data_IF_115071232048
#
_entry.id   IF_115071232048
#
_cell.length_a   1.000
_cell.length_b   1.000
_cell.length_c   1.000
_cell.angle_alpha   90.00
_cell.angle_beta   90.00
_cell.angle_gamma   90.00
#
_symmetry.space_group_name_H-M   'P 1'
#
loop_
_entity.id
_entity.type
_entity.pdbx_description
1 polymer ?
#
# COMPACT_ATOMS: atom_id res chain seq x y z
N UNK A 1 -1.91 -2.27 44.63
CA UNK A 1 -2.59 -3.26 43.94
C UNK A 1 -1.34 -3.61 42.89
N UNK A 2 -0.67 -4.68 42.75
CA UNK A 2 0.56 -4.92 42.02
C UNK A 2 0.01 -4.04 40.15
N UNK A 3 1.49 -3.22 39.37
CA UNK A 3 1.31 -3.46 38.29
C UNK A 3 1.44 -4.44 37.69
N UNK A 4 1.46 -5.51 37.56
CA UNK A 4 1.95 -6.71 36.87
C UNK A 4 2.43 -6.41 35.25
N UNK A 5 3.43 -6.05 35.34
CA UNK A 5 4.46 -5.87 34.09
C UNK A 5 4.56 -7.50 33.98
N UNK A 6 3.58 -7.77 32.50
CA UNK A 6 3.86 -8.62 31.90
C UNK A 6 5.26 -9.29 31.40
N UNK A 7 6.07 -10.06 31.98
CA UNK A 7 7.35 -10.49 31.58
C UNK A 7 7.29 -11.09 30.64
N UNK A 8 8.35 -11.12 29.53
CA UNK A 8 7.99 -11.59 28.23
C UNK A 8 8.15 -13.00 28.47
N UNK A 9 7.49 -13.93 28.22
CA UNK A 9 7.67 -15.31 27.71
C UNK A 9 9.20 -15.43 27.37
N UNK A 10 9.66 -16.14 28.55
CA UNK A 10 11.33 -16.59 28.29
C UNK A 10 11.21 -17.61 27.12
N UNK A 11 10.65 -18.61 26.82
CA UNK A 11 10.80 -19.93 25.98
C UNK A 11 10.66 -18.93 24.60
N UNK A 12 10.22 -17.40 24.35
CA UNK A 12 10.38 -16.86 22.65
C UNK A 12 11.44 -16.27 22.89
N UNK A 13 11.68 -15.88 23.54
CA UNK A 13 13.45 -15.22 23.67
C UNK A 13 14.45 -16.29 23.61
N UNK A 14 14.25 -17.23 24.17
CA UNK A 14 15.56 -18.05 23.58
C UNK A 14 15.22 -18.52 22.28
N UNK A 15 14.32 -18.81 21.65
CA UNK A 15 14.33 -19.43 20.02
C UNK A 15 14.63 -17.86 18.99
N UNK A 16 14.50 -16.95 19.28
CA UNK A 16 14.61 -15.70 18.78
C UNK A 16 16.52 -15.86 19.15
N UNK A 17 16.82 -16.30 20.03
CA UNK A 17 18.93 -15.99 20.17
C UNK A 17 19.07 -16.86 19.62
N UNK A 18 18.69 -18.74 19.02
CA UNK A 18 19.27 -19.50 18.95
C UNK A 18 19.20 -19.31 17.20
N UNK A 19 18.01 -18.61 16.16
CA UNK A 19 18.03 -17.82 15.04
C UNK A 19 19.29 -16.78 14.89
N UNK A 20 19.86 -16.16 15.75
CA UNK A 20 20.83 -15.07 15.72
C UNK A 20 22.23 -15.75 15.80
N UNK A 21 21.99 -16.99 16.04
CA UNK A 21 23.53 -18.12 15.87
C UNK A 21 23.47 -19.15 15.06
N UNK A 22 22.61 -18.18 14.02
CA UNK A 22 22.61 -18.73 12.31
C UNK A 22 21.98 -17.71 11.53
N UNK A 23 22.97 -16.69 11.53
CA UNK A 23 22.50 -15.70 11.00
C UNK A 23 22.32 -15.48 8.98
N UNK A 24 22.89 -16.50 8.78
CA UNK A 24 23.28 -17.27 7.25
C UNK A 24 21.25 -18.01 6.95
N UNK A 25 20.62 -18.18 7.41
CA UNK A 25 19.37 -18.66 7.65
C UNK A 25 18.50 -17.02 7.27
N UNK A 26 18.69 -15.84 8.07
CA UNK A 26 17.27 -14.77 8.53
C UNK A 26 17.78 -13.87 7.21
N UNK A 27 16.59 -13.77 6.86
CA UNK A 27 15.99 -13.12 5.97
C UNK A 27 15.40 -11.63 6.91
N UNK A 28 15.38 -10.78 6.49
CA UNK A 28 15.57 -9.11 6.73
C UNK A 28 14.51 -9.00 5.93
N UNK A 29 12.86 -7.96 6.16
CA UNK A 29 12.39 -7.12 4.89
C UNK A 29 11.80 -5.98 5.73
N UNK A 30 12.93 -5.03 5.05
CA UNK A 30 12.03 -3.46 5.47
C UNK A 30 11.23 -3.25 4.29
N UNK A 31 9.75 -3.47 4.33
CA UNK A 31 8.90 -3.15 3.50
C UNK A 31 8.69 -1.45 3.87
N UNK A 32 8.71 -0.50 2.78
CA UNK A 32 8.73 0.74 2.39
C UNK A 32 9.55 1.67 3.24
N UNK A 33 10.99 1.76 2.72
CA UNK A 33 12.05 2.58 3.97
C UNK A 33 11.45 4.01 4.07
N UNK A 34 10.80 4.26 2.73
CA UNK A 34 10.02 5.99 2.19
C UNK A 34 9.52 6.36 3.80
N UNK A 35 8.76 5.41 4.79
CA UNK A 35 7.79 5.59 5.66
C UNK A 35 8.46 5.83 6.31
N UNK A 36 9.66 5.23 6.66
CA UNK A 36 10.65 5.46 7.90
C UNK A 36 11.04 6.78 8.50
N UNK A 37 10.30 7.41 9.60
CA UNK A 37 10.05 8.76 10.36
C UNK A 37 11.96 9.12 10.50
N UNK A 38 12.42 8.20 11.20
CA UNK A 38 13.87 8.75 11.52
C UNK A 38 15.15 8.35 10.39
N UNK A 39 15.79 9.57 9.98
CA UNK A 39 17.08 9.91 9.28
C UNK A 39 18.04 8.37 9.18
N UNK A 40 18.28 7.74 8.13
CA UNK A 40 19.49 6.64 8.16
C UNK A 40 20.52 7.26 7.31
N UNK A 41 21.40 7.68 8.14
CA UNK A 41 22.49 7.87 7.37
C UNK A 41 23.91 7.13 6.69
N UNK A 42 23.55 6.76 5.51
CA UNK A 42 25.00 5.95 4.95
C UNK A 42 25.81 6.84 4.84
N UNK A 43 26.10 8.08 3.96
CA UNK A 43 26.84 9.02 4.35
C UNK A 43 28.22 8.43 5.51
N UNK A 44 29.06 8.34 4.44
CA UNK A 44 30.49 8.27 5.67
C UNK A 44 30.87 9.26 6.49
N UNK A 45 30.74 10.54 6.17
CA UNK A 45 31.43 12.08 6.49
C UNK A 45 31.08 12.08 7.88
N UNK A 46 30.15 11.40 8.67
CA UNK A 46 29.85 11.59 10.24
C UNK A 46 30.84 10.81 10.73
N UNK A 47 31.04 9.65 10.65
CA UNK A 47 32.12 8.75 11.29
C UNK A 47 33.00 8.59 11.24
N UNK A 48 33.89 10.11 11.42
CA UNK A 48 35.52 10.24 12.02
C UNK A 48 35.29 11.02 13.00
N UNK A 49 34.30 11.92 13.38
CA UNK A 49 34.46 12.67 14.63
C UNK A 49 33.52 12.43 15.82
N UNK A 50 32.47 11.44 15.81
CA UNK A 50 32.19 10.57 17.53
C UNK A 50 32.31 9.33 17.32
N UNK A 51 32.13 8.69 18.37
CA UNK A 51 31.96 7.58 18.43
C UNK A 51 29.84 7.12 19.03
N UNK A 52 29.53 6.84 17.86
CA UNK A 52 28.48 6.80 18.01
C UNK A 52 27.83 5.67 17.38
N UNK A 53 27.68 4.89 18.66
CA UNK A 53 27.34 3.48 18.66
C UNK A 53 27.05 2.10 17.51
N UNK A 54 28.19 1.81 16.52
CA UNK A 54 27.81 0.66 15.96
C UNK A 54 27.29 -0.06 16.34
N UNK A 55 25.77 -0.78 16.16
CA UNK A 55 25.12 -1.95 16.77
C UNK A 55 25.35 -3.09 15.73
N UNK A 56 26.51 -4.01 16.34
CA UNK A 56 27.18 -4.72 16.27
C UNK A 56 27.26 -6.00 16.73
N UNK A 57 26.46 -5.58 17.87
CA UNK A 57 26.07 -6.88 19.80
C UNK A 57 24.44 -7.03 19.50
N UNK A 58 23.81 -7.78 18.86
CA UNK A 58 22.43 -8.33 19.28
C UNK A 58 21.82 -8.41 20.02
N UNK A 59 22.62 -8.36 21.54
CA UNK A 59 22.15 -8.04 22.69
C UNK A 59 22.23 -6.27 23.02
N UNK A 60 22.95 -5.68 22.37
CA UNK A 60 22.73 -4.53 22.55
C UNK A 60 21.56 -3.59 22.37
N UNK A 61 21.25 -2.43 23.30
CA UNK A 61 20.52 -1.71 23.04
C UNK A 61 21.02 -0.30 22.16
N UNK A 62 19.94 -0.25 20.77
CA UNK A 62 20.76 0.56 19.61
C UNK A 62 18.96 1.41 19.48
N UNK A 63 19.37 1.71 19.09
CA UNK A 63 17.98 2.76 18.43
C UNK A 63 17.88 2.20 17.13
N UNK A 64 16.43 2.44 16.58
CA UNK A 64 15.97 1.73 15.26
C UNK A 64 16.42 2.07 14.22
N UNK A 65 17.16 3.51 13.74
CA UNK A 65 17.82 3.59 12.80
C UNK A 65 19.08 3.07 12.90
N UNK A 66 19.73 2.44 14.13
CA UNK A 66 21.24 2.26 14.18
C UNK A 66 21.39 0.68 13.64
N UNK A 67 19.97 -0.13 14.50
CA UNK A 67 19.84 -1.45 13.71
C UNK A 67 19.67 -1.68 12.10
N UNK A 68 18.73 -0.70 11.81
CA UNK A 68 18.61 -1.30 10.97
C UNK A 68 19.55 -0.45 9.37
N UNK A 69 20.63 0.77 9.54
CA UNK A 69 22.00 0.77 9.35
C UNK A 69 22.51 -0.13 9.39
N UNK A 70 22.92 -1.21 10.39
CA UNK A 70 23.78 -2.01 10.43
C UNK A 70 23.16 -3.51 10.35
N UNK A 71 22.23 -3.67 9.83
CA UNK A 71 21.74 -4.80 9.36
C UNK A 71 22.07 -4.38 7.21
N UNK A 72 22.00 -3.29 7.52
CA UNK A 72 21.66 -3.39 5.74
C UNK A 72 23.22 -3.34 5.12
N UNK A 73 23.80 -2.25 6.30
CA UNK A 73 25.97 -2.91 6.57
C UNK A 73 26.21 -4.00 6.35
N UNK A 74 25.56 -4.83 6.99
CA UNK A 74 26.42 -6.24 7.16
C UNK A 74 27.35 -6.29 8.94
N UNK A 75 26.91 -5.32 9.41
CA UNK A 75 27.61 -4.80 10.48
C UNK A 75 26.81 -5.71 11.78
N UNK A 76 25.68 -5.89 11.88
CA UNK A 76 25.19 -6.56 12.67
C UNK A 76 24.50 -7.74 12.06
N UNK A 77 24.84 -9.25 12.68
CA UNK A 77 24.82 -10.61 11.79
C UNK A 77 25.19 -10.65 10.44
N UNK A 78 26.41 -10.87 10.41
CA UNK A 78 27.42 -10.98 9.50
C UNK A 78 26.42 -12.28 8.56
N UNK A 79 26.24 -12.17 7.36
CA UNK A 79 25.94 -13.48 6.50
C UNK A 79 24.02 -13.05 6.80
N UNK A 80 23.05 -12.40 7.09
CA UNK A 80 22.09 -12.51 7.01
C UNK A 80 21.57 -11.81 5.39
N UNK A 81 20.40 -12.14 5.07
CA UNK A 81 20.20 -11.30 3.71
C UNK A 81 19.12 -9.83 4.41
N UNK A 82 19.19 -9.22 3.43
CA UNK A 82 18.70 -8.01 3.53
C UNK A 82 17.64 -7.77 2.21
N UNK A 83 16.66 -7.17 2.89
CA UNK A 83 15.36 -6.67 1.35
C UNK A 83 14.96 -5.43 1.58
N UNK A 84 14.81 -4.57 1.25
CA UNK A 84 14.46 -3.44 1.36
C UNK A 84 13.48 -2.98 0.03
N UNK A 85 12.02 -2.67 0.33
CA UNK A 85 11.58 -2.08 -0.54
C UNK A 85 11.38 -0.48 -0.42
N UNK A 86 11.42 0.56 -1.68
CA UNK A 86 11.45 2.28 -1.28
C UNK A 86 10.70 2.49 -2.68
N UNK A 87 10.19 3.34 -2.73
CA UNK A 87 9.55 4.27 -3.94
C UNK A 87 11.17 4.96 -4.33
N UNK A 88 11.11 5.19 -5.86
CA UNK A 88 12.09 6.05 -6.92
C UNK A 88 12.82 7.08 -6.07
N UNK A 89 12.19 7.82 -5.23
CA UNK A 89 12.40 9.23 -4.98
C UNK A 89 13.03 8.91 -3.90
N UNK A 90 13.21 7.98 -3.01
CA UNK A 90 14.21 7.69 -1.97
C UNK A 90 15.32 7.36 -2.44
N UNK A 91 15.61 6.67 -3.77
CA UNK A 91 16.80 5.84 -3.67
C UNK A 91 18.40 6.57 -3.90
N UNK A 92 18.23 7.31 -3.97
CA UNK A 92 19.31 8.58 -3.59
C UNK A 92 19.84 8.50 -1.92
N UNK A 93 19.09 7.93 -0.81
CA UNK A 93 19.43 7.75 -0.05
C UNK A 93 19.93 6.30 0.00
N UNK A 94 19.58 4.98 -0.72
CA UNK A 94 20.33 3.93 -1.01
C UNK A 94 21.02 4.20 -1.44
N UNK A 95 21.57 4.81 -2.23
CA UNK A 95 22.67 4.23 -3.24
C UNK A 95 24.19 4.56 -2.76
N UNK A 96 24.08 5.07 -1.18
CA UNK A 96 25.52 4.78 -0.53
C UNK A 96 25.76 3.53 0.39
N UNK A 97 24.28 3.51 0.19
CA UNK A 97 24.13 2.03 1.41
C UNK A 97 24.83 0.34 0.86
N UNK A 98 25.53 0.76 -0.15
CA UNK A 98 26.48 -0.58 -0.87
C UNK A 98 25.32 -1.29 -1.50
N UNK A 99 24.19 -1.27 -1.08
CA UNK A 99 23.42 -2.48 -1.67
C UNK A 99 23.69 -3.42 -2.59
N UNK A 100 23.77 -4.75 -2.79
CA UNK A 100 24.54 -5.61 -4.00
C UNK A 100 23.71 -6.12 -4.49
N UNK A 101 22.40 -6.38 -4.90
CA UNK A 101 21.18 -6.29 -5.93
C UNK A 101 20.06 -5.21 -5.91
N UNK A 102 19.94 -4.92 -7.18
CA UNK A 102 18.96 -3.80 -7.56
C UNK A 102 18.17 -4.60 -8.24
N UNK A 103 16.31 -4.89 -7.57
CA UNK A 103 15.63 -4.48 -8.42
C UNK A 103 14.29 -4.05 -8.84
N UNK A 104 14.13 -3.42 -9.74
CA UNK A 104 13.04 -2.16 -10.06
C UNK A 104 11.78 -2.97 -10.37
N UNK A 105 10.34 -2.70 -10.00
CA UNK A 105 9.32 -3.38 -9.96
C UNK A 105 8.80 -2.49 -10.83
N UNK A 106 8.53 -2.99 -12.29
CA UNK A 106 7.65 -2.47 -13.26
C UNK A 106 6.34 -2.28 -12.92
N UNK A 107 5.60 -3.65 -13.06
CA UNK A 107 4.60 -3.93 -12.89
C UNK A 107 4.02 -5.07 -13.74
N UNK A 108 2.78 -4.76 -14.49
CA UNK A 108 2.89 -5.90 -15.77
C UNK A 108 3.23 -6.27 -17.08
N UNK A 109 3.97 -6.64 -17.64
CA UNK A 109 4.16 -6.66 -18.56
C UNK A 109 4.25 -8.26 -19.61
N UNK A 110 4.12 -7.82 -20.47
CA UNK A 110 3.15 -8.95 -22.19
C UNK A 110 2.48 -9.11 -21.37
N UNK A 111 1.91 -10.60 -21.32
CA UNK A 111 1.00 -11.87 -21.20
C UNK A 111 0.20 -11.55 -19.49
N UNK A 112 1.19 -10.87 -18.39
CA UNK A 112 0.42 -10.82 -17.24
C UNK A 112 -0.27 -10.08 -17.64
N UNK A 113 -0.64 -9.39 -17.55
CA UNK A 113 -2.44 -8.09 -17.73
C UNK A 113 -3.22 -9.17 -18.35
N UNK A 114 -3.30 -9.78 -19.36
CA UNK A 114 -4.33 -10.87 -19.61
C UNK A 114 -4.31 -12.26 -18.63
N UNK A 115 -3.17 -12.69 -18.01
CA UNK A 115 -3.22 -13.53 -16.67
C UNK A 115 -4.00 -12.24 -15.39
N UNK A 116 -3.65 -11.71 -14.67
CA UNK A 116 -4.68 -10.71 -14.08
C UNK A 116 -6.40 -11.11 -14.57
N UNK A 117 -6.48 -10.63 -15.44
CA UNK A 117 -8.17 -10.66 -15.50
C UNK A 117 -8.73 -11.84 -15.95
N UNK A 118 -8.19 -13.42 -16.28
CA UNK A 118 -8.14 -14.38 -15.93
C UNK A 118 -8.22 -15.24 -15.07
N UNK A 119 -7.53 -14.48 -14.05
CA UNK A 119 -7.44 -14.74 -12.42
C UNK A 119 -8.61 -13.92 -11.85
N UNK A 120 -9.12 -12.92 -11.99
CA UNK A 120 -9.90 -12.01 -11.15
C UNK A 120 -11.22 -12.44 -11.60
N UNK A 121 -11.61 -12.73 -12.69
CA UNK A 121 -12.84 -13.12 -13.18
C UNK A 121 -13.27 -14.57 -13.46
N UNK A 122 -14.36 -15.01 -12.40
CA UNK A 122 -14.53 -16.70 -12.33
C UNK A 122 -15.11 -17.16 -13.57
N UNK A 123 -15.60 -16.53 -14.44
CA UNK A 123 -16.28 -16.65 -15.94
C UNK A 123 -15.01 -16.31 -17.03
N UNK A 124 -14.81 -16.89 -17.78
CA UNK A 124 -13.60 -16.91 -18.61
C UNK A 124 -13.52 -15.91 -20.32
N UNK A 125 -15.46 -16.28 -19.87
CA UNK A 125 -15.88 -15.00 -21.12
C UNK A 125 -15.70 -14.15 -20.60
N UNK A 126 -16.26 -13.46 -19.58
CA UNK A 126 -16.11 -12.29 -18.95
C UNK A 126 -14.97 -11.60 -18.78
N UNK A 127 -13.90 -12.57 -18.48
CA UNK A 127 -12.36 -11.80 -18.61
C UNK A 127 -11.71 -11.67 -19.62
N UNK A 128 -12.09 -12.57 -20.55
CA UNK A 128 -12.04 -12.31 -21.99
C UNK A 128 -12.36 -11.00 -22.79
N UNK A 129 -13.10 -10.90 -22.59
CA UNK A 129 -14.57 -9.70 -22.81
C UNK A 129 -13.74 -8.37 -21.95
N UNK A 130 -13.67 -8.62 -21.21
CA UNK A 130 -12.69 -7.74 -20.27
C UNK A 130 -11.39 -6.95 -20.61
N UNK A 131 -10.70 -7.81 -20.91
CA UNK A 131 -9.05 -7.69 -21.59
C UNK A 131 -9.49 -7.85 -22.56
N UNK A 132 -10.43 -8.00 -24.06
CA UNK A 132 -10.43 -7.50 -25.38
C UNK A 132 -10.34 -5.64 -25.33
N UNK A 133 -11.87 -5.12 -24.18
CA UNK A 133 -12.22 -3.91 -24.56
C UNK A 133 -10.67 -3.27 -23.78
N UNK A 134 -9.92 -3.29 -23.07
CA UNK A 134 -9.06 -2.46 -22.19
C UNK A 134 -7.98 -2.54 -23.64
N UNK A 135 -7.68 -3.98 -24.21
CA UNK A 135 -6.64 -4.02 -24.66
C UNK A 135 -7.25 -3.17 -26.47
N UNK A 136 -8.32 -2.98 -26.55
CA UNK A 136 -8.65 -2.48 -27.96
C UNK A 136 -8.65 -0.56 -27.98
N UNK A 137 -8.42 -0.48 -26.37
CA UNK A 137 -7.84 0.96 -26.13
C UNK A 137 -6.57 1.54 -25.61
N UNK A 138 -6.10 2.10 -25.76
CA UNK A 138 -4.64 1.99 -25.54
C UNK A 138 -4.48 3.14 -24.38
N UNK A 139 -5.33 3.86 -23.82
CA UNK A 139 -4.75 4.77 -22.55
C UNK A 139 -5.47 3.64 -21.20
N UNK A 140 -6.55 2.51 -21.46
CA UNK A 140 -6.63 1.58 -20.53
C UNK A 140 -6.05 0.47 -20.38
N UNK A 141 -5.00 -0.03 -22.11
CA UNK A 141 -4.11 -0.87 -21.55
C UNK A 141 -3.19 -0.08 -21.07
N UNK A 142 -2.51 0.89 -21.44
CA UNK A 142 -0.87 1.69 -20.89
C UNK A 142 -1.72 1.57 -19.23
N UNK A 143 -2.50 1.78 -18.58
CA UNK A 143 -2.65 2.17 -17.35
C UNK A 143 -2.91 1.24 -16.63
N UNK A 144 -3.03 -0.20 -17.30
CA UNK A 144 -3.18 -1.86 -16.51
C UNK A 144 -1.66 -2.43 -16.64
N UNK A 145 -0.72 -1.68 -16.85
CA UNK A 145 0.70 -2.07 -16.51
C UNK A 145 0.63 -1.56 -15.02
N UNK A 146 0.06 -1.29 -14.39
CA UNK A 146 -0.14 -0.96 -13.10
C UNK A 146 -0.75 -2.21 -12.04
N UNK A 147 -0.61 -2.46 -11.39
CA UNK A 147 -1.63 -3.71 -11.19
C UNK A 147 -2.94 -3.22 -10.14
N UNK A 148 -3.09 -1.73 -9.75
CA UNK A 148 -3.75 -1.50 -9.00
C UNK A 148 -4.89 -0.83 -10.15
N UNK A 149 -4.97 -0.20 -11.11
CA UNK A 149 -5.05 0.00 -12.16
C UNK A 149 -6.37 -1.47 -13.01
N UNK A 150 -5.09 -2.14 -12.73
CA UNK A 150 -6.10 -3.31 -13.53
C UNK A 150 -7.65 -3.70 -12.36
N UNK A 151 -6.93 -3.84 -11.17
CA UNK A 151 -8.41 -3.12 -10.37
C UNK A 151 -9.49 -3.10 -10.40
N UNK A 152 -9.43 -1.76 -10.98
CA UNK A 152 -10.42 -0.73 -10.73
C UNK A 152 -10.91 -1.30 -12.22
N UNK A 153 -9.95 -1.38 -13.17
CA UNK A 153 -11.08 -1.75 -14.23
C UNK A 153 -12.00 -3.00 -14.67
N UNK A 154 -11.11 -3.86 -13.97
CA UNK A 154 -11.87 -5.13 -13.36
C UNK A 154 -13.23 -4.98 -12.59
N UNK A 155 -13.48 -4.24 -11.59
CA UNK A 155 -14.81 -3.86 -10.59
C UNK A 155 -15.04 -2.46 -11.62
N UNK A 156 -14.99 -2.29 -12.68
CA UNK A 156 -15.60 -1.08 -13.04
C UNK A 156 -15.97 -1.91 -14.64
N UNK A 157 -15.67 -2.70 -15.53
CA UNK A 157 -15.65 -3.45 -16.41
C UNK A 157 -16.80 -4.40 -16.36
N UNK A 158 -16.41 -5.31 -15.21
CA UNK A 158 -16.94 -6.67 -15.39
C UNK A 158 -18.50 -6.54 -15.28
N UNK A 159 -19.59 -5.95 -14.38
CA UNK A 159 -20.94 -6.20 -14.66
C UNK A 159 -21.33 -5.54 -16.54
N UNK A 160 -20.37 -5.09 -16.99
CA UNK A 160 -20.83 -5.16 -18.68
C UNK A 160 -20.74 -6.44 -19.67
N UNK A 161 -20.23 -7.17 -18.92
CA UNK A 161 -19.96 -8.50 -19.40
C UNK A 161 -20.48 -10.14 -18.66
N UNK A 162 -20.52 -9.51 -17.82
CA UNK A 162 -21.10 -10.68 -16.72
C UNK A 162 -22.74 -11.37 -17.18
N UNK A 163 -23.74 -10.06 -17.55
CA UNK A 163 -25.08 -10.31 -17.91
C UNK A 163 -25.61 -10.11 -19.82
N UNK A 164 -26.64 -11.06 -20.02
CA UNK A 164 -27.84 -11.23 -20.54
C UNK A 164 -27.79 -9.81 -21.33
N UNK A 165 -27.75 -8.57 -20.26
CA UNK A 165 -27.99 -7.17 -20.55
C UNK A 165 -26.95 -6.64 -21.87
N UNK A 166 -26.13 -7.19 -22.59
CA UNK A 166 -25.06 -6.65 -23.55
C UNK A 166 -26.22 -5.40 -24.45
N UNK A 167 -27.41 -5.60 -24.21
CA UNK A 167 -28.04 -4.58 -24.86
C UNK A 167 -28.03 -3.27 -24.66
N UNK A 168 -28.00 -2.46 -23.34
CA UNK A 168 -28.97 -1.54 -23.23
C UNK A 168 -27.96 -0.26 -22.37
N UNK A 169 -26.56 -0.54 -21.98
CA UNK A 169 -25.43 0.10 -22.10
C UNK A 169 -23.98 0.19 -22.07
N UNK A 170 -23.83 1.48 -22.76
CA UNK A 170 -22.45 1.61 -23.69
C UNK A 170 -21.47 1.26 -22.69
N UNK A 171 -19.83 0.26 -22.83
CA UNK A 171 -19.00 -0.15 -21.76
C UNK A 171 -18.18 1.34 -22.07
N UNK A 172 -17.67 1.72 -20.91
CA UNK A 172 -17.03 2.93 -20.86
C UNK A 172 -15.70 2.78 -21.22
N UNK A 173 -15.39 4.04 -21.73
CA UNK A 173 -14.23 4.00 -23.08
C UNK A 173 -13.45 5.59 -22.51
N UNK A 174 -13.76 6.06 -21.72
CA UNK A 174 -12.97 7.08 -20.85
C UNK A 174 -12.88 6.96 -19.79
N UNK A 175 -11.83 7.56 -18.89
CA UNK A 175 -11.25 7.24 -17.40
C UNK A 175 -12.20 7.87 -16.84
N UNK A 176 -13.26 8.83 -16.78
CA UNK A 176 -14.22 9.24 -16.34
C UNK A 176 -15.48 8.71 -16.37
N UNK A 177 -15.31 8.16 -17.59
CA UNK A 177 -16.70 7.12 -17.48
C UNK A 177 -16.06 5.82 -16.63
N UNK A 178 -15.04 5.27 -16.66
CA UNK A 178 -14.71 4.26 -16.02
C UNK A 178 -14.50 4.41 -14.44
N UNK A 179 -14.34 5.69 -13.93
CA UNK A 179 -14.13 6.17 -12.87
C UNK A 179 -16.04 6.52 -12.11
N UNK A 180 -16.44 7.16 -12.76
CA UNK A 180 -18.22 7.21 -12.70
C UNK A 180 -18.64 5.89 -12.28
N UNK A 181 -18.31 4.87 -13.06
CA UNK A 181 -19.02 3.08 -12.77
C UNK A 181 -18.08 2.88 -11.61
N UNK A 182 -17.06 3.23 -11.44
CA UNK A 182 -16.17 2.30 -10.23
C UNK A 182 -16.66 2.62 -8.76
N UNK A 183 -17.24 4.06 -8.86
CA UNK A 183 -18.52 5.09 -7.71
C UNK A 183 -19.47 4.16 -7.36
N UNK A 184 -20.03 4.66 -8.77
CA UNK A 184 -21.62 3.75 -9.02
C UNK A 184 -21.48 2.00 -8.13
N UNK A 185 -20.54 1.73 -8.70
CA UNK A 185 -20.78 0.13 -8.25
C UNK A 185 -20.59 -0.08 -6.98
N UNK A 186 -19.72 0.65 -6.23
CA UNK A 186 -19.44 0.51 -5.02
C UNK A 186 -20.81 0.75 -4.64
N UNK A 187 -21.37 1.92 -4.50
CA UNK A 187 -22.34 2.44 -4.04
C UNK A 187 -23.74 1.57 -4.27
N UNK A 188 -23.90 1.12 -5.34
CA UNK A 188 -24.81 -0.16 -5.40
C UNK A 188 -24.74 -1.62 -4.18
N UNK A 189 -23.45 -1.76 -4.21
CA UNK A 189 -22.72 -2.82 -3.51
C UNK A 189 -22.76 -2.64 -1.85
N UNK A 190 -22.18 -1.03 -1.49
CA UNK A 190 -22.32 -1.05 -0.24
C UNK A 190 -23.05 0.16 0.64
N UNK A 191 -23.77 1.19 -0.76
CA UNK A 191 -24.80 1.72 -0.30
C UNK A 191 -26.36 1.58 0.31
N UNK A 192 -26.49 0.32 0.69
CA UNK A 192 -27.34 0.09 0.93
C UNK A 192 -27.62 0.14 2.39
N UNK A 193 -27.04 0.39 3.36
CA UNK A 193 -27.63 0.48 4.61
C UNK A 193 -27.34 2.36 4.99
N UNK A 194 -26.95 3.10 4.13
CA UNK A 194 -26.92 4.20 3.79
C UNK A 194 -28.31 5.13 3.57
N UNK A 195 -28.43 6.02 4.56
CA UNK A 195 -29.69 6.84 4.32
C UNK A 195 -29.65 8.01 3.59
N UNK A 196 -28.32 8.48 3.14
CA UNK A 196 -28.08 9.61 2.25
C UNK A 196 -26.95 9.22 1.56
N UNK A 197 -26.51 8.61 0.42
CA UNK A 197 -25.60 8.31 -0.50
C UNK A 197 -24.04 9.57 -1.10
N UNK A 198 -25.47 10.45 -1.19
CA UNK A 198 -24.69 11.97 -2.05
C UNK A 198 -24.42 12.85 -0.77
N UNK A 199 -24.87 13.03 0.68
CA UNK A 199 -24.10 13.37 1.25
C UNK A 199 -22.72 12.96 1.75
N UNK A 200 -22.90 11.41 1.98
CA UNK A 200 -21.69 11.03 2.44
C UNK A 200 -20.31 11.16 1.05
N UNK A 201 -21.32 10.86 0.00
CA UNK A 201 -20.29 11.15 -1.47
C UNK A 201 -19.58 12.75 -1.68
N UNK A 202 -20.19 13.81 -1.17
CA UNK A 202 -19.95 15.16 -0.77
C UNK A 202 -18.75 15.59 0.52
N UNK A 203 -18.86 14.63 1.19
CA UNK A 203 -17.81 15.01 2.19
C UNK A 203 -16.66 14.02 2.27
N UNK A 204 -17.16 12.87 1.34
CA UNK A 204 -15.71 11.75 0.78
C UNK A 204 -15.18 13.05 -0.19
N UNK A 205 -15.67 13.48 -0.58
CA UNK A 205 -15.21 14.52 -1.91
C UNK A 205 -14.54 15.89 -1.24
N UNK A 206 -14.72 16.17 0.07
CA UNK A 206 -14.20 17.43 0.39
C UNK A 206 -13.04 16.94 1.45
N UNK A 207 -13.03 16.07 1.94
CA UNK A 207 -11.48 14.72 2.20
C UNK A 207 -10.49 14.46 1.53
N UNK A 208 -11.15 14.26 0.22
CA UNK A 208 -10.23 13.57 -1.12
C UNK A 208 -9.65 15.18 -1.67
N UNK A 209 -10.34 16.22 -1.42
CA UNK A 209 -10.25 17.25 -2.07
C UNK A 209 -8.85 18.37 -1.19
N UNK A 210 -9.22 17.68 0.31
CA UNK A 210 -8.10 18.49 1.03
C UNK A 210 -7.11 17.60 0.93
N UNK A 211 -7.06 16.35 1.00
CA UNK A 211 -5.80 15.40 0.63
C UNK A 211 -4.83 15.27 -0.35
N UNK A 212 -5.73 16.55 -1.70
CA UNK A 212 -4.92 16.60 -3.17
C UNK A 212 -4.43 17.53 -2.83
N UNK A 213 -5.07 18.73 -2.23
CA UNK A 213 -4.37 19.74 -2.42
C UNK A 213 -3.19 19.79 -0.96
N UNK A 214 -3.10 19.01 0.22
CA UNK A 214 -1.98 19.28 1.21
C UNK A 214 -1.07 17.57 0.80
N UNK A 215 -1.37 16.98 -0.95
CA UNK A 215 -0.73 15.75 -1.29
C UNK A 215 -0.76 15.16 0.18
N UNK A 216 -1.43 14.52 0.92
CA UNK A 216 -2.00 13.78 1.84
C UNK A 216 -2.89 12.45 1.18
N UNK A 217 -2.10 11.43 1.38
CA UNK A 217 -2.82 10.60 0.82
C UNK A 217 -3.16 8.87 1.87
N UNK A 218 -2.55 8.79 2.92
CA UNK A 218 -2.84 8.52 4.25
C UNK A 218 -3.51 9.08 5.03
N UNK A 219 -5.55 8.75 5.82
CA UNK A 219 -5.74 9.18 6.41
C UNK A 219 -5.87 8.35 7.75
N UNK A 220 -6.47 8.96 8.58
CA UNK A 220 -6.41 8.41 10.09
C UNK A 220 -7.81 8.64 10.70
N UNK A 221 -8.48 8.17 11.40
CA UNK A 221 -9.41 7.92 12.34
C UNK A 221 -9.91 9.40 12.40
N UNK A 222 -9.21 10.49 12.64
CA UNK A 222 -9.53 11.83 12.91
C UNK A 222 -10.22 12.65 11.52
N UNK A 223 -9.43 12.02 10.76
CA UNK A 223 -9.80 12.82 9.39
C UNK A 223 -11.18 12.47 8.50
N UNK A 224 -11.47 10.63 9.22
CA UNK A 224 -12.71 10.05 8.82
C UNK A 224 -13.59 10.94 9.83
N UNK A 225 -13.52 10.85 11.43
CA UNK A 225 -14.80 11.71 12.04
C UNK A 225 -14.92 12.62 11.58
N UNK A 226 -13.53 13.80 11.30
CA UNK A 226 -13.97 15.00 11.08
C UNK A 226 -15.19 15.26 9.35
N UNK A 227 -14.88 14.57 8.70
CA UNK A 227 -15.55 14.60 7.72
C UNK A 227 -16.99 13.87 7.58
N UNK A 228 -16.97 12.41 7.40
CA UNK A 228 -17.88 11.37 7.45
C UNK A 228 -18.72 11.26 8.49
N UNK A 229 -18.02 11.32 10.19
CA UNK A 229 -18.89 11.04 11.49
C UNK A 229 -18.87 10.09 11.48
N UNK A 230 -19.16 8.94 11.02
CA UNK A 230 -18.98 7.56 11.37
C UNK A 230 -18.33 6.63 10.37
N UNK A 231 -17.31 5.85 11.24
CA UNK A 231 -16.39 4.59 10.08
C UNK A 231 -17.59 4.08 9.86
N UNK A 232 -18.22 3.80 8.56
CA UNK A 232 -19.27 2.42 8.27
C UNK A 232 -18.60 1.92 7.38
N UNK A 233 -19.54 0.53 7.34
CA UNK A 233 -19.03 -0.41 5.97
C UNK A 233 -19.35 0.14 4.68
N UNK A 234 -19.79 1.11 4.28
CA UNK A 234 -19.47 2.04 3.07
C UNK A 234 -18.22 2.36 2.97
N UNK A 235 -17.39 3.02 3.85
CA UNK A 235 -15.79 3.54 3.60
C UNK A 235 -14.65 1.89 3.43
N UNK A 236 -14.95 1.07 3.75
CA UNK A 236 -14.35 0.05 3.34
C UNK A 236 -14.76 -0.50 1.53
N UNK A 237 -15.81 0.42 0.73
CA UNK A 237 -15.55 0.50 -0.51
C UNK A 237 -15.00 1.27 -1.26
N UNK A 238 -15.04 2.29 -0.58
CA UNK A 238 -13.91 3.10 -1.29
C UNK A 238 -12.25 3.42 -1.03
N UNK A 239 -12.14 3.16 0.45
CA UNK A 239 -10.32 3.49 0.93
C UNK A 239 -10.36 1.62 1.33
N UNK A 240 -9.11 1.42 1.14
CA UNK A 240 -8.21 0.68 1.61
C UNK A 240 -8.03 1.25 3.00
N UNK A 241 -8.14 -0.23 4.18
CA UNK A 241 -7.74 -0.04 5.44
C UNK A 241 -6.76 -1.22 5.47
N UNK A 242 -5.53 -0.34 6.53
CA UNK A 242 -4.41 -0.70 6.95
C UNK A 242 -4.44 -0.11 8.34
N UNK A 243 -3.56 -1.03 9.52
CA UNK A 243 -3.42 -1.37 10.75
C UNK A 243 -1.83 -0.23 10.51
N UNK A 244 -1.34 1.02 10.96
CA UNK A 244 -0.21 1.65 11.66
C UNK A 244 -0.33 1.54 13.14
N UNK A 245 0.95 1.08 13.59
CA UNK A 245 1.37 1.20 14.80
C UNK A 245 2.62 1.20 15.14
N UNK A 246 2.87 1.33 16.73
CA UNK A 246 4.30 1.71 17.40
C UNK A 246 4.16 1.14 18.50
N UNK A 247 4.75 -0.01 18.88
CA UNK A 247 5.13 -1.21 20.42
C UNK A 247 3.55 -0.60 21.08
N UNK A 248 2.89 -1.97 20.42
CA UNK A 248 1.68 -2.32 21.00
C UNK A 248 0.29 -1.47 21.22
N UNK A 249 0.05 -0.53 20.44
CA UNK A 249 -1.11 0.34 19.48
C UNK A 249 -1.15 0.66 18.39
N UNK A 250 -1.96 -0.57 17.74
CA UNK A 250 -2.25 -0.38 16.30
C UNK A 250 -3.44 1.09 16.15
N UNK A 251 -3.19 1.69 15.16
CA UNK A 251 -4.26 2.78 14.67
C UNK A 251 -4.29 2.45 13.33
N UNK A 252 -6.01 2.31 12.77
CA UNK A 252 -6.20 2.43 11.33
C UNK A 252 -5.51 3.14 10.96
N UNK A 253 -5.50 3.20 9.43
CA UNK A 253 -5.21 4.24 8.48
C UNK A 253 -5.81 3.81 7.17
N UNK A 254 -6.36 4.65 6.44
CA UNK A 254 -7.09 4.58 5.16
C UNK A 254 -6.49 5.64 3.88
N UNK A 255 -6.63 4.55 3.04
CA UNK A 255 -5.90 5.50 1.49
C UNK A 255 -7.12 4.85 0.31
N UNK A 256 -7.17 5.56 -0.79
CA UNK A 256 -8.00 5.34 -1.74
C UNK A 256 -7.01 4.76 -2.46
N UNK A 257 -7.64 3.67 -3.11
CA UNK A 257 -7.34 2.52 -3.66
C UNK A 257 -5.99 3.10 -4.62
N UNK A 258 -6.57 4.08 -5.56
CA UNK A 258 -5.74 4.49 -5.78
C UNK A 258 -5.68 6.30 -5.93
N UNK A 259 -4.40 7.25 -6.31
CA UNK A 259 -4.22 8.75 -6.30
C UNK A 259 -5.11 9.24 -7.45
N UNK A 260 -5.10 8.63 -8.78
CA UNK A 260 -6.60 9.18 -9.49
C UNK A 260 -7.74 8.58 -9.36
N UNK A 261 -8.37 8.34 -8.18
CA UNK A 261 -9.67 7.72 -7.70
C UNK A 261 -9.49 9.12 -6.64
N UNK A 262 -8.84 9.11 -5.85
CA UNK A 262 -9.00 10.16 -4.67
C UNK A 262 -8.75 11.83 -5.82
N UNK A 263 -8.61 12.28 -7.02
CA UNK A 263 -8.63 12.99 -7.95
C UNK A 263 -9.68 12.92 -8.38
N UNK A 264 -10.59 12.39 -8.60
CA UNK A 264 -11.44 11.86 -9.13
C UNK A 264 -12.74 12.58 -8.12
N UNK A 265 -12.54 11.90 -7.32
CA UNK A 265 -13.59 12.00 -5.82
C UNK A 265 -13.93 13.41 -5.50
N UNK A 266 -12.44 14.20 -5.66
CA UNK A 266 -12.30 15.51 -5.15
C UNK A 266 -13.27 16.38 -5.99
N UNK A 267 -12.74 16.15 -7.62
CA UNK A 267 -13.40 16.26 -8.45
C UNK A 267 -15.00 16.82 -8.51
N UNK A 268 -15.70 16.15 -7.72
CA UNK A 268 -17.11 15.99 -7.32
C UNK A 268 -17.62 16.82 -6.78
N UNK A 269 -16.54 17.67 -5.69
CA UNK A 269 -17.17 18.90 -5.10
C UNK A 269 -17.11 20.28 -5.45
#
# INVERSE_FOLDING_TARGET
MEDELLEPDTGSVSLIWECFGRALGLLFIFDDLNEFKDSIDFSDIRRNIEPQFMCTDPESWCEVSDIVYSLIQHKLLPGCSVLVTSCLTASHLLEKAGISVWAEILGFVGDERNRYFNRFFEEQMVAAAVFRHVEENEILYTMSYNPSYCWILSLSLGRFFTEKDRKQQKVPRTITQLYSYYIYNILQNHGQEIEDPHDVLLKLGEMAFTGASEKKIVFRNGDLIQYIQQPSQFLSGFMMEFLEGDDSVYSAVYTFPHLTIQEFVAALV
#
